data_IF_453426151622
#
_entry.id   IF_453426151622
#
_cell.length_a   1.000
_cell.length_b   1.000
_cell.length_c   1.000
_cell.angle_alpha   90.00
_cell.angle_beta   90.00
_cell.angle_gamma   90.00
#
_symmetry.space_group_name_H-M   'P 1'
#
loop_
_entity.id
_entity.type
_entity.pdbx_description
1 polymer ?
#
# COMPACT_ATOMS: atom_id res chain seq x y z
N UNK A 1 -19.95 26.77 10.64
CA UNK A 1 -18.73 26.16 10.20
C UNK A 1 -18.37 24.95 10.41
N UNK A 2 -19.10 23.89 10.37
CA UNK A 2 -18.72 22.50 10.28
C UNK A 2 -17.04 22.34 10.22
N UNK A 3 -15.63 21.86 11.00
CA UNK A 3 -14.77 21.52 10.21
C UNK A 3 -15.26 20.33 10.00
N UNK A 4 -14.92 19.67 8.57
CA UNK A 4 -15.11 18.22 8.19
C UNK A 4 -13.60 17.35 9.22
N UNK A 5 -14.25 16.52 9.56
CA UNK A 5 -13.25 15.67 10.66
C UNK A 5 -12.34 15.28 9.52
N UNK A 6 -11.18 15.87 9.96
CA UNK A 6 -9.90 15.45 8.83
C UNK A 6 -9.93 13.59 9.10
N UNK A 7 -9.65 13.18 8.07
CA UNK A 7 -9.56 11.41 8.07
C UNK A 7 -8.20 11.36 8.98
N UNK A 8 -8.68 10.09 10.49
CA UNK A 8 -8.08 9.89 11.10
C UNK A 8 -6.84 8.89 10.31
N UNK A 9 -5.53 9.24 10.48
CA UNK A 9 -4.59 8.15 10.14
C UNK A 9 -4.39 7.39 10.59
N UNK A 10 -5.13 6.52 10.47
CA UNK A 10 -4.67 5.02 11.18
C UNK A 10 -3.43 3.92 10.74
N UNK A 11 -3.01 3.59 11.95
CA UNK A 11 -1.82 2.12 11.22
C UNK A 11 -2.45 1.58 10.29
N UNK A 12 -2.05 1.04 9.57
CA UNK A 12 -2.93 0.09 8.49
C UNK A 12 -3.02 -1.30 9.15
N UNK A 13 -3.62 -2.03 9.31
CA UNK A 13 -3.67 -3.37 10.09
C UNK A 13 -3.18 -4.42 9.00
N UNK A 14 -2.08 -4.17 9.49
CA UNK A 14 -1.04 -5.69 9.31
C UNK A 14 -0.54 -6.67 10.02
N UNK A 15 -1.45 -7.88 9.44
CA UNK A 15 -1.70 -8.58 10.58
C UNK A 15 -0.03 -9.60 10.64
N UNK A 16 0.34 -9.55 9.64
CA UNK A 16 2.27 -10.01 9.38
C UNK A 16 3.16 -9.39 9.65
N UNK A 17 3.82 -9.71 10.23
CA UNK A 17 5.42 -8.75 10.45
C UNK A 17 6.26 -8.77 8.92
N UNK A 18 5.97 -9.62 8.23
CA UNK A 18 6.12 -10.28 6.79
C UNK A 18 5.93 -8.87 5.89
N UNK A 19 4.87 -7.99 5.90
CA UNK A 19 4.19 -7.39 5.19
C UNK A 19 3.61 -6.21 5.75
N UNK A 20 4.08 -5.02 6.05
CA UNK A 20 3.95 -4.14 6.97
C UNK A 20 3.60 -3.13 5.95
N UNK A 21 2.68 -2.31 5.80
CA UNK A 21 3.16 -0.67 4.79
C UNK A 21 3.07 0.59 6.19
N UNK A 22 4.20 1.41 6.18
CA UNK A 22 4.41 2.46 7.13
C UNK A 22 3.68 3.71 6.48
N UNK A 23 4.23 4.00 5.19
CA UNK A 23 3.60 5.00 4.52
C UNK A 23 2.97 4.82 3.08
N UNK A 24 1.89 5.44 2.43
CA UNK A 24 1.21 6.31 2.91
C UNK A 24 0.06 5.44 4.24
N UNK A 25 0.12 6.18 5.29
CA UNK A 25 -0.82 5.97 6.50
C UNK A 25 -2.47 5.66 5.74
N UNK A 26 -3.13 4.76 6.36
CA UNK A 26 -4.53 4.64 6.18
C UNK A 26 -5.27 6.13 6.19
N UNK A 27 -6.25 5.94 5.05
CA UNK A 27 -7.08 7.71 5.32
C UNK A 27 -5.85 8.85 5.52
N UNK A 28 -4.64 8.65 4.57
CA UNK A 28 -3.88 9.41 4.55
C UNK A 28 -3.86 10.43 3.01
N UNK A 29 -4.15 12.29 2.82
CA UNK A 29 -4.42 12.15 1.60
C UNK A 29 -2.96 12.68 1.10
N UNK A 30 -2.75 12.36 -0.16
CA UNK A 30 -1.55 12.13 -0.84
C UNK A 30 -1.30 13.14 -2.12
N UNK A 31 -0.53 13.32 -2.65
CA UNK A 31 -1.17 14.33 -4.06
C UNK A 31 0.48 14.07 -4.79
N UNK A 32 0.59 14.48 -5.77
CA UNK A 32 1.78 14.23 -6.66
C UNK A 32 2.42 12.92 -7.00
N UNK A 33 4.12 12.83 -6.87
CA UNK A 33 4.60 11.63 -6.46
C UNK A 33 4.95 11.18 -4.96
N UNK A 34 4.22 9.66 -4.76
CA UNK A 34 4.36 9.48 -3.18
C UNK A 34 5.31 8.22 -3.03
N UNK A 35 6.16 8.30 -2.06
CA UNK A 35 6.71 7.26 -1.83
C UNK A 35 5.82 6.05 -0.86
N UNK A 36 5.83 4.86 -1.13
CA UNK A 36 5.50 3.73 -0.38
C UNK A 36 6.62 3.33 0.41
N UNK A 37 6.05 3.73 1.98
CA UNK A 37 7.43 2.70 2.70
C UNK A 37 6.96 1.66 3.56
N UNK A 38 7.58 0.41 3.56
CA UNK A 38 7.15 -0.71 4.32
C UNK A 38 8.32 -1.62 4.51
N UNK A 39 7.62 -2.38 5.16
CA UNK A 39 8.51 -3.82 4.68
C UNK A 39 7.85 -5.55 3.90
N UNK A 40 8.50 -5.62 3.25
CA UNK A 40 8.05 -6.28 2.48
C UNK A 40 9.29 -7.51 2.34
N UNK A 41 9.11 -8.48 3.57
CA UNK A 41 10.22 -9.37 3.95
C UNK A 41 9.78 -10.88 4.32
N UNK A 42 10.30 -11.68 3.90
CA UNK A 42 9.78 -13.15 4.00
C UNK A 42 10.88 -14.05 4.42
N UNK A 43 10.74 -14.91 5.44
CA UNK A 43 12.05 -15.97 5.88
C UNK A 43 12.09 -17.00 3.95
N UNK A 44 11.22 -16.95 3.63
CA UNK A 44 10.99 -17.77 2.09
C UNK A 44 10.89 -16.58 0.41
N UNK A 45 10.86 -15.71 1.33
CA UNK A 45 10.56 -14.45 0.49
C UNK A 45 11.28 -15.00 -1.29
N UNK A 46 10.07 -14.67 -2.20
CA UNK A 46 10.07 -15.09 -3.91
C UNK A 46 10.24 -13.06 -4.34
N UNK A 47 9.38 -12.73 -3.90
CA UNK A 47 8.42 -11.46 -4.50
C UNK A 47 7.41 -10.88 -3.74
N UNK A 48 7.39 -9.35 -3.88
CA UNK A 48 6.50 -8.56 -3.40
C UNK A 48 5.57 -7.75 -4.95
N UNK A 49 4.46 -7.55 -4.65
CA UNK A 49 3.77 -6.74 -5.86
C UNK A 49 2.87 -5.54 -4.89
N UNK A 50 2.64 -4.89 -5.18
CA UNK A 50 1.56 -3.60 -4.86
C UNK A 50 0.42 -3.43 -5.77
N UNK A 51 -0.54 -3.65 -5.12
CA UNK A 51 -1.93 -3.40 -5.92
C UNK A 51 -2.47 -2.33 -5.51
N UNK A 52 -3.23 -2.02 -6.19
CA UNK A 52 -4.26 -0.46 -6.10
C UNK A 52 -5.74 -0.75 -6.87
N UNK A 53 -6.89 -0.15 -6.22
CA UNK A 53 -8.07 -0.35 -6.32
C UNK A 53 -8.60 0.86 -5.93
N UNK A 54 -10.15 1.06 -6.67
CA UNK A 54 -11.14 2.18 -5.87
C UNK A 54 -11.83 1.29 -5.16
N UNK A 55 -11.34 2.23 -3.70
CA UNK A 55 -11.88 2.00 -2.46
C UNK A 55 -13.35 1.04 -2.29
N UNK A 56 -12.96 0.01 -1.88
CA UNK A 56 -14.44 -0.84 -1.57
C UNK A 56 -14.47 -1.74 -2.97
N UNK A 57 -13.91 -1.05 -4.24
CA UNK A 57 -14.25 -2.18 -5.22
C UNK A 57 -13.58 -3.53 -5.85
N UNK A 58 -12.64 -3.82 -4.99
CA UNK A 58 -11.74 -4.77 -4.74
C UNK A 58 -11.28 -5.24 -6.30
N UNK A 59 -11.64 -4.46 -7.11
CA UNK A 59 -10.45 -4.52 -8.74
C UNK A 59 -9.26 -4.00 -8.64
N UNK A 60 -8.67 -4.57 -8.30
CA UNK A 60 -7.03 -5.00 -7.98
C UNK A 60 -6.31 -4.66 -9.05
N UNK A 61 -5.82 -3.57 -9.70
CA UNK A 61 -4.93 -3.12 -10.42
C UNK A 61 -3.41 -3.38 -10.16
N UNK A 62 -2.41 -3.71 -10.63
CA UNK A 62 -0.87 -4.01 -11.16
C UNK A 62 -0.38 -2.28 -10.45
N UNK A 63 0.41 -2.08 -9.37
CA UNK A 63 0.89 -0.57 -9.02
C UNK A 63 2.29 -0.41 -9.41
N UNK A 64 3.12 -1.62 -8.86
CA UNK A 64 4.48 -1.78 -8.56
C UNK A 64 4.83 -2.78 -7.98
N UNK A 65 6.11 -3.46 -8.20
CA UNK A 65 6.61 -4.78 -6.77
C UNK A 65 8.05 -5.03 -7.69
N UNK A 66 8.55 -5.57 -6.66
CA UNK A 66 10.19 -6.28 -6.72
C UNK A 66 10.17 -7.56 -5.91
N UNK A 67 11.41 -8.28 -6.69
CA UNK A 67 12.28 -8.96 -6.51
C UNK A 67 13.28 -9.04 -5.22
N UNK A 68 13.55 -8.20 -4.73
CA UNK A 68 14.40 -7.51 -3.04
C UNK A 68 13.25 -7.41 -1.89
N UNK A 69 13.89 -8.05 -0.63
CA UNK A 69 13.02 -7.84 -0.16
C UNK A 69 13.77 -6.39 0.68
N UNK A 70 12.51 -6.12 1.03
CA UNK A 70 12.56 -4.57 1.80
C UNK A 70 12.39 -4.40 3.15
N UNK A 71 12.91 -3.77 3.94
CA UNK A 71 12.61 -3.83 5.68
C UNK A 71 12.60 -2.40 5.99
N UNK A 72 11.61 -1.58 6.24
CA UNK A 72 11.56 -0.20 6.72
C UNK A 72 12.32 0.40 5.44
N UNK A 73 11.77 0.50 4.96
CA UNK A 73 12.61 0.76 3.54
C UNK A 73 11.27 1.35 2.22
N UNK A 74 11.94 1.97 1.17
CA UNK A 74 11.30 2.07 0.16
C UNK A 74 10.81 0.51 -0.80
N UNK A 75 9.52 0.76 -0.65
CA UNK A 75 8.80 -0.72 -1.25
C UNK A 75 8.81 0.08 -2.71
N UNK A 76 7.80 0.80 -3.24
CA UNK A 76 7.66 1.75 -4.46
C UNK A 76 7.29 3.21 -4.58
N UNK A 77 7.69 3.76 -5.87
CA UNK A 77 7.37 5.09 -5.77
C UNK A 77 6.11 5.57 -6.94
N UNK A 78 4.96 6.35 -6.49
CA UNK A 78 3.76 5.87 -7.29
C UNK A 78 3.29 7.19 -7.83
N UNK A 79 2.97 7.84 -8.76
CA UNK A 79 2.48 9.30 -9.37
C UNK A 79 1.42 9.26 -9.39
N UNK A 80 0.67 9.94 -8.67
CA UNK A 80 -0.81 10.07 -7.81
C UNK A 80 -1.71 10.55 -9.34
N UNK A 81 -1.46 11.36 -10.05
CA UNK A 81 -1.51 11.95 -11.84
C UNK A 81 -2.11 10.45 -12.35
N UNK A 82 -1.11 9.68 -12.31
CA UNK A 82 -1.64 8.12 -12.83
C UNK A 82 -3.58 7.51 -12.51
N UNK A 83 -3.67 7.81 -11.02
CA UNK A 83 -4.69 7.66 -10.61
C UNK A 83 -5.71 8.08 -10.52
N UNK A 84 -5.81 9.70 -10.47
CA UNK A 84 -6.10 10.53 -10.22
C UNK A 84 -6.96 10.88 -9.50
N UNK A 85 -7.80 11.89 -9.03
CA UNK A 85 -8.33 12.34 -7.46
C UNK A 85 -9.61 11.38 -6.85
N UNK A 86 -9.29 11.07 -5.82
CA UNK A 86 -10.65 10.20 -5.02
C UNK A 86 -9.93 9.16 -4.13
N UNK A 87 -10.77 7.98 -3.61
CA UNK A 87 -10.35 7.22 -2.42
C UNK A 87 -9.97 6.17 -3.32
N UNK A 88 -8.51 5.84 -3.17
CA UNK A 88 -7.62 3.99 -3.59
C UNK A 88 -7.52 3.51 -2.49
N UNK A 89 -7.61 2.16 -2.28
CA UNK A 89 -7.01 0.83 -1.41
C UNK A 89 -5.91 0.59 -2.57
N UNK A 90 -4.74 0.95 -1.68
CA UNK A 90 -3.43 0.00 -2.12
C UNK A 90 -3.46 -1.02 -1.50
N UNK A 91 -2.52 -2.42 -1.32
CA UNK A 91 -2.44 -3.47 -0.93
C UNK A 91 -1.24 -4.61 -0.84
N UNK A 92 -0.77 -4.40 -0.70
CA UNK A 92 0.54 -5.05 -0.56
C UNK A 92 0.67 -6.78 -0.10
N UNK A 93 1.41 -7.58 -1.55
CA UNK A 93 0.95 -8.69 -1.29
C UNK A 93 2.82 -9.23 -1.58
N UNK A 94 3.14 -10.16 -0.52
CA UNK A 94 4.50 -11.00 -0.26
C UNK A 94 4.21 -12.44 -0.90
N UNK A 95 5.01 -12.63 -1.73
CA UNK A 95 4.66 -14.03 -2.35
C UNK A 95 6.02 -15.09 -2.22
N UNK A 96 5.82 -15.98 -1.29
CA UNK A 96 7.14 -16.78 -1.31
C UNK A 96 7.23 -17.76 -2.34
N UNK A 97 8.34 -18.41 -1.98
CA UNK A 97 8.95 -19.63 -3.15
C UNK A 97 8.24 -20.43 -3.54
N UNK A 98 7.73 -20.80 -2.65
CA UNK A 98 6.55 -21.72 -2.48
C UNK A 98 4.74 -21.66 -3.06
N UNK A 99 4.95 -20.22 -3.29
CA UNK A 99 3.83 -20.17 -3.65
C UNK A 99 2.43 -19.46 -2.68
N UNK A 100 2.97 -19.34 -1.89
CA UNK A 100 1.95 -18.95 -0.72
C UNK A 100 2.26 -17.29 -0.92
N UNK A 101 1.19 -16.69 -0.24
CA UNK A 101 1.20 -15.67 0.07
C UNK A 101 0.24 -15.14 1.00
N UNK A 102 1.06 -14.53 2.53
CA UNK A 102 0.33 -14.41 3.62
C UNK A 102 -0.92 -13.59 3.38
N UNK A 103 -1.59 -12.54 4.59
CA UNK A 103 -2.75 -12.11 4.27
C UNK A 103 -1.83 -10.37 3.71
N UNK A 104 -2.46 -9.52 2.62
CA UNK A 104 -2.09 -8.93 2.28
C UNK A 104 -2.22 -7.94 3.07
N UNK A 105 -1.40 -6.77 3.45
CA UNK A 105 -1.50 -5.56 3.98
C UNK A 105 -1.99 -4.21 3.48
N UNK A 106 -3.53 -4.20 3.80
CA UNK A 106 -4.48 -2.94 2.67
C UNK A 106 -4.50 -1.99 3.86
N UNK A 107 -4.11 -0.87 2.72
CA UNK A 107 -4.35 0.95 3.47
C UNK A 107 -5.50 1.07 2.33
N UNK A 108 -6.41 2.01 2.82
CA UNK A 108 -6.66 3.34 1.83
C UNK A 108 -6.45 4.95 2.25
N UNK A 109 -5.89 5.49 0.83
CA UNK A 109 -5.40 6.44 0.82
C UNK A 109 -6.08 7.65 0.16
N UNK A 110 -6.47 8.51 0.42
CA UNK A 110 -6.97 10.16 -0.48
C UNK A 110 -6.00 10.40 -1.74
N UNK A 111 -6.35 10.48 -2.83
CA UNK A 111 -5.58 11.31 -3.99
C UNK A 111 -6.78 12.34 -4.01
N UNK A 112 -5.52 13.49 -3.73
CA UNK A 112 -6.01 14.57 -3.97
C UNK A 112 -4.88 15.86 -5.02
N UNK A 113 -4.78 15.47 -6.16
CA UNK A 113 -3.73 16.31 -6.93
C UNK A 113 -4.42 17.89 -7.41
#
# INVERSE_FOLDING_TARGET
PTATPAPIVQSPTCFNDSSIMLRPGANETVRGVITILGTASHPSFQYYKIEYAPAGSGNWSYLAGDRNAVVNGVLATVDTNVLGNGAWTLRLVVVDQTGNYPEPCQVTIFVEN
#
